data_IF_805737687612
#
_entry.id   IF_805737687612
#
_cell.length_a   1.000
_cell.length_b   1.000
_cell.length_c   1.000
_cell.angle_alpha   90.00
_cell.angle_beta   90.00
_cell.angle_gamma   90.00
#
_symmetry.space_group_name_H-M   'P 1'
#
loop_
_entity.id
_entity.type
_entity.pdbx_description
1 polymer ?
#
# COMPACT_ATOMS: atom_id res chain seq x y z
N UNK A 1 -7.76 0.90 15.85
CA UNK A 1 -8.84 0.78 14.28
C UNK A 1 -7.96 1.24 13.28
N UNK A 2 -7.96 0.22 12.27
CA UNK A 2 -7.17 -0.01 11.31
C UNK A 2 -7.27 0.65 10.03
N UNK A 3 -6.29 1.28 9.09
CA UNK A 3 -6.75 1.85 7.70
C UNK A 3 -6.22 0.71 7.18
N UNK A 4 -7.32 -0.26 6.20
CA UNK A 4 -6.63 -1.19 5.19
C UNK A 4 -6.38 0.00 3.74
N UNK A 5 -6.09 -0.70 3.15
CA UNK A 5 -5.50 -0.13 1.38
C UNK A 5 -6.30 -1.14 0.31
N UNK A 6 -7.42 -0.64 0.26
CA UNK A 6 -8.83 -1.52 -0.38
C UNK A 6 -9.07 -1.29 -1.84
N UNK A 7 -8.57 -0.18 -2.19
CA UNK A 7 -8.56 -0.52 -3.89
C UNK A 7 -7.40 0.95 -4.11
N UNK A 8 -6.55 0.38 -4.92
CA UNK A 8 -5.61 1.17 -5.82
C UNK A 8 -7.07 1.68 -6.72
N UNK A 9 -7.59 2.61 -6.66
CA UNK A 9 -8.22 3.32 -7.53
C UNK A 9 -7.74 4.01 -8.42
N UNK A 10 -7.27 3.63 -9.81
CA UNK A 10 -7.23 4.22 -11.04
C UNK A 10 -8.03 4.97 -11.74
N UNK A 11 -7.98 6.28 -11.54
CA UNK A 11 -8.92 6.99 -12.12
C UNK A 11 -8.84 6.88 -13.48
N UNK A 12 -9.20 5.88 -13.91
CA UNK A 12 -9.36 6.57 -15.90
C UNK A 12 -10.22 7.34 -15.81
N UNK A 13 -9.66 8.11 -17.12
CA UNK A 13 -10.47 8.94 -17.93
C UNK A 13 -12.14 8.68 -18.34
N UNK A 14 -13.26 9.21 -17.97
CA UNK A 14 -14.46 9.14 -17.47
C UNK A 14 -15.09 8.26 -16.67
N UNK A 15 -14.29 8.47 -15.53
CA UNK A 15 -14.72 7.87 -13.99
C UNK A 15 -15.22 8.43 -13.27
N UNK A 16 -16.67 8.25 -12.79
CA UNK A 16 -17.15 9.42 -11.61
C UNK A 16 -16.13 8.58 -10.12
N UNK A 17 -15.26 8.22 -10.14
CA UNK A 17 -13.98 7.86 -8.86
C UNK A 17 -13.54 9.39 -8.68
N UNK A 18 -13.11 10.08 -9.91
CA UNK A 18 -12.96 11.72 -9.79
C UNK A 18 -13.56 12.98 -8.95
N UNK A 19 -14.93 12.43 -8.89
CA UNK A 19 -15.89 13.42 -8.04
C UNK A 19 -15.94 12.95 -6.83
N UNK A 20 -15.71 12.20 -6.40
CA UNK A 20 -14.97 11.86 -4.92
C UNK A 20 -14.02 12.79 -3.69
N UNK A 21 -14.80 13.42 -2.90
CA UNK A 21 -13.97 14.32 -2.21
C UNK A 21 -12.30 13.58 -2.26
N UNK A 22 -11.41 14.31 -2.05
CA UNK A 22 -9.73 13.77 -2.45
C UNK A 22 -9.72 13.42 -0.82
N UNK A 23 -9.96 14.39 -0.06
CA UNK A 23 -9.70 14.00 1.94
C UNK A 23 -11.10 13.98 2.78
N UNK A 24 -11.05 12.96 3.19
CA UNK A 24 -12.35 12.95 4.21
C UNK A 24 -11.60 12.29 5.07
N UNK A 25 -12.59 11.72 6.47
CA UNK A 25 -11.88 11.26 7.53
C UNK A 25 -12.03 9.68 7.04
N UNK A 26 -12.81 9.43 6.52
CA UNK A 26 -12.72 8.02 6.03
C UNK A 26 -11.85 7.84 5.03
N UNK A 27 -11.27 8.59 4.05
CA UNK A 27 -10.30 8.79 2.39
C UNK A 27 -9.45 9.28 2.44
N UNK A 28 -8.01 9.22 1.90
CA UNK A 28 -7.38 10.48 1.67
C UNK A 28 -6.81 9.93 0.04
N UNK A 29 -6.42 10.82 -0.59
CA UNK A 29 -6.31 11.15 -1.76
C UNK A 29 -4.60 11.75 -1.50
N UNK A 30 -3.59 10.57 -2.08
CA UNK A 30 -2.07 10.80 -2.37
C UNK A 30 -2.05 11.38 -4.04
N UNK A 31 -1.64 12.61 -3.99
CA UNK A 31 -1.54 13.32 -5.69
C UNK A 31 -1.00 12.67 -6.08
N UNK A 32 -1.24 12.55 -7.43
CA UNK A 32 -0.50 11.78 -8.74
C UNK A 32 -1.69 11.39 -9.33
N UNK A 33 -0.82 11.10 -11.01
CA UNK A 33 -1.36 10.14 -12.13
C UNK A 33 -0.60 8.95 -11.98
N UNK A 34 -1.05 7.72 -12.04
CA UNK A 34 -2.32 7.70 -11.56
C UNK A 34 -2.56 7.98 -9.89
N UNK A 35 -3.35 8.34 -9.24
CA UNK A 35 -3.74 8.89 -8.06
C UNK A 35 -3.37 7.07 -7.18
N UNK A 36 -3.21 7.55 -5.84
CA UNK A 36 -3.39 6.28 -4.82
C UNK A 36 -4.30 6.74 -3.95
N UNK A 37 -5.31 5.99 -3.58
CA UNK A 37 -6.04 6.18 -2.59
C UNK A 37 -6.58 5.12 -1.57
N UNK A 38 -6.53 5.46 -0.09
CA UNK A 38 -6.37 5.07 1.34
C UNK A 38 -8.13 5.27 0.95
N UNK A 39 -8.92 4.49 1.92
CA UNK A 39 -10.10 4.16 2.60
C UNK A 39 -10.56 3.36 4.02
N UNK A 40 -11.02 3.60 4.44
CA UNK A 40 -11.46 2.42 5.27
C UNK A 40 -12.40 1.71 5.48
N UNK A 41 -11.72 0.10 5.81
CA UNK A 41 -12.83 -0.81 5.31
C UNK A 41 -12.91 -2.01 5.85
N UNK A 42 -13.87 -2.75 5.97
CA UNK A 42 -14.18 -3.68 7.22
C UNK A 42 -13.60 -5.07 6.56
N UNK A 43 -12.85 -5.32 5.44
CA UNK A 43 -12.30 -6.58 5.21
C UNK A 43 -11.26 -6.69 6.10
N UNK A 44 -10.98 -7.94 6.23
CA UNK A 44 -9.42 -8.70 7.38
C UNK A 44 -8.11 -7.98 6.39
N UNK A 45 -7.58 -7.45 7.57
CA UNK A 45 -5.64 -7.08 6.88
C UNK A 45 -5.72 -8.47 6.35
N UNK A 46 -4.75 -8.13 5.04
CA UNK A 46 -3.59 -9.75 4.15
C UNK A 46 -2.89 -9.82 5.25
N UNK A 47 -2.10 -10.77 4.93
CA UNK A 47 -1.39 -11.52 6.05
C UNK A 47 -0.51 -12.40 4.98
N UNK A 48 0.04 -11.77 3.95
CA UNK A 48 1.03 -12.57 2.94
C UNK A 48 1.89 -13.56 3.47
N UNK A 49 2.01 -14.71 3.03
CA UNK A 49 1.81 -15.02 1.99
C UNK A 49 0.46 -16.67 2.23
N UNK A 50 0.04 -16.30 3.50
CA UNK A 50 -1.06 -16.87 3.99
C UNK A 50 -2.49 -17.01 3.07
N UNK A 51 -2.68 -17.86 2.35
CA UNK A 51 -3.84 -18.20 1.68
C UNK A 51 -5.29 -18.05 1.84
N UNK A 52 -5.47 -17.90 3.36
CA UNK A 52 -6.87 -17.68 3.93
C UNK A 52 -6.71 -15.94 4.17
N UNK A 53 -5.37 -15.30 4.13
CA UNK A 53 -5.83 -13.63 4.53
C UNK A 53 -4.56 -12.93 3.06
N UNK A 54 -5.08 -13.15 1.29
CA UNK A 54 -4.48 -13.29 0.93
C UNK A 54 -4.26 -11.72 0.48
N UNK A 55 -3.03 -11.13 -0.48
CA UNK A 55 -2.64 -10.48 -0.87
C UNK A 55 -3.55 -9.36 -1.41
N UNK A 56 -3.93 -8.38 -1.05
CA UNK A 56 -4.80 -6.63 -1.47
C UNK A 56 -4.87 -6.24 -2.58
N UNK A 57 -3.44 -5.84 -2.52
CA UNK A 57 -2.33 -5.23 -3.02
C UNK A 57 -0.86 -4.85 -3.08
N UNK A 58 -0.58 -4.84 -3.86
CA UNK A 58 1.12 -4.54 -3.69
C UNK A 58 1.69 -3.60 -4.55
N UNK A 59 2.48 -2.67 -4.00
CA UNK A 59 3.23 -1.33 -4.86
C UNK A 59 4.70 -2.01 -4.49
N UNK A 60 5.07 -1.78 -5.98
CA UNK A 60 6.61 -1.55 -6.24
C UNK A 60 7.08 0.05 -6.54
N UNK A 61 8.01 0.51 -5.37
CA UNK A 61 8.17 1.42 -4.94
C UNK A 61 9.64 1.72 -5.23
N UNK A 62 9.96 2.69 -6.62
CA UNK A 62 11.39 2.81 -7.13
C UNK A 62 11.79 4.01 -6.01
N UNK A 63 12.94 3.90 -5.91
CA UNK A 63 13.82 4.56 -5.22
C UNK A 63 15.68 5.24 -5.90
N UNK A 64 16.05 6.09 -6.45
CA UNK A 64 17.74 6.17 -6.06
C UNK A 64 18.59 5.56 -5.23
N UNK A 65 18.19 5.76 -3.64
CA UNK A 65 19.11 4.78 -2.83
C UNK A 65 17.85 4.06 -2.05
N UNK A 66 18.15 2.85 -2.50
CA UNK A 66 17.52 1.76 -1.79
C UNK A 66 17.95 1.66 0.00
N UNK A 67 19.23 1.48 0.56
CA UNK A 67 19.19 1.79 1.72
C UNK A 67 18.87 2.44 2.32
N UNK A 68 18.71 4.10 2.00
CA UNK A 68 17.82 4.67 2.53
C UNK A 68 16.72 4.77 2.74
N UNK A 69 15.64 4.64 1.93
CA UNK A 69 14.26 3.93 2.21
C UNK A 69 14.25 2.85 2.83
N UNK A 70 15.18 1.91 2.51
CA UNK A 70 14.79 0.40 3.31
C UNK A 70 14.79 1.21 5.05
N UNK A 71 15.52 1.89 5.29
CA UNK A 71 15.74 2.53 6.24
C UNK A 71 14.86 2.98 6.90
N UNK A 72 14.18 3.90 6.16
CA UNK A 72 12.94 5.13 5.84
C UNK A 72 11.64 4.02 6.49
N UNK A 73 11.74 3.34 5.41
CA UNK A 73 10.10 2.37 6.26
C UNK A 73 10.26 1.75 7.22
N UNK A 74 11.27 1.37 7.81
CA UNK A 74 11.35 0.48 9.15
C UNK A 74 11.25 1.66 10.12
N UNK A 75 11.51 2.89 10.00
CA UNK A 75 11.02 4.05 10.94
C UNK A 75 9.78 4.15 11.24
N UNK A 76 8.80 4.15 9.83
CA UNK A 76 7.62 4.34 9.45
C UNK A 76 6.44 3.34 10.25
N UNK A 77 7.43 2.20 10.64
CA UNK A 77 6.55 1.13 10.77
C UNK A 77 6.51 0.04 9.83
N UNK A 78 7.26 0.15 8.99
CA UNK A 78 6.96 -1.08 7.80
C UNK A 78 7.49 -2.41 8.45
N UNK A 79 7.19 -3.34 8.64
CA UNK A 79 7.56 -5.24 8.73
C UNK A 79 8.33 -5.56 7.84
N UNK A 80 9.71 -6.24 7.65
CA UNK A 80 10.51 -6.78 6.84
C UNK A 80 9.51 -8.54 7.11
N UNK A 81 9.29 -8.86 5.67
CA UNK A 81 8.86 -10.05 4.98
C UNK A 81 9.74 -10.75 4.62
N UNK A 82 10.17 -12.12 5.02
CA UNK A 82 11.06 -12.62 4.49
C UNK A 82 10.57 -14.02 2.72
N UNK A 83 11.87 -13.63 2.19
CA UNK A 83 11.47 -13.67 0.19
C UNK A 83 12.46 -14.76 0.42
N UNK A 84 12.59 -15.32 -0.42
CA UNK A 84 13.60 -16.31 -0.32
C UNK A 84 14.98 -15.89 -1.53
N UNK A 85 15.09 -14.56 -2.25
CA UNK A 85 16.03 -14.18 -2.52
C UNK A 85 16.43 -13.20 -2.44
N UNK A 86 17.80 -12.70 -2.71
CA UNK A 86 18.84 -11.90 -2.01
C UNK A 86 18.56 -9.99 -2.59
N UNK A 87 17.59 -10.05 -3.51
CA UNK A 87 17.02 -8.72 -4.06
C UNK A 87 15.84 -8.35 -3.95
N UNK A 88 15.03 -8.86 -3.17
CA UNK A 88 13.60 -8.64 -2.72
C UNK A 88 13.55 -8.04 -1.55
N UNK A 89 13.55 -6.42 -1.30
CA UNK A 89 13.37 -5.93 -0.08
C UNK A 89 11.87 -5.57 0.22
N UNK A 90 11.42 -6.87 0.25
CA UNK A 90 9.36 -7.35 0.58
C UNK A 90 9.49 -6.36 2.21
N UNK A 91 8.06 -5.63 2.42
CA UNK A 91 7.65 -5.27 3.65
C UNK A 91 6.21 -5.54 3.52
N UNK A 92 5.52 -5.50 4.64
CA UNK A 92 4.35 -5.40 5.01
C UNK A 92 4.10 -3.74 5.49
N UNK A 93 3.58 -3.07 5.24
CA UNK A 93 2.38 -1.55 6.01
C UNK A 93 2.07 -2.10 7.36
N UNK A 94 1.89 -0.52 7.79
CA UNK A 94 1.18 -1.16 9.44
C UNK A 94 -0.04 -1.81 9.02
N UNK A 95 -0.97 -1.89 7.73
CA UNK A 95 -1.95 -2.42 7.43
C UNK A 95 -1.92 -4.26 7.03
N UNK A 96 -0.84 -4.21 7.01
CA UNK A 96 -0.45 -5.88 6.39
C UNK A 96 -0.07 -5.78 4.99
N UNK A 97 -0.37 -4.84 4.13
CA UNK A 97 0.19 -5.03 2.43
C UNK A 97 1.40 -4.68 1.50
N UNK A 98 1.53 -6.12 1.38
CA UNK A 98 3.22 -6.03 0.91
C UNK A 98 3.32 -4.97 0.09
N UNK A 99 5.01 -4.47 0.00
CA UNK A 99 5.84 -4.01 -0.80
C UNK A 99 6.65 -4.03 -1.41
N UNK A 100 7.33 -3.47 -2.15
CA UNK A 100 8.67 -3.38 -2.67
C UNK A 100 9.48 -2.19 -2.47
N UNK A 101 10.66 -2.13 -2.11
CA UNK A 101 11.61 -1.21 -3.01
C UNK A 101 12.85 -2.03 -3.24
#
# INVERSE_FOLDING_TARGET
MSLTIQNIVFACPGSTLLDRPLDAPSRVVLAGTPALAFQQSTSPAPRWPDPAYPQQVHLDLSTPDVPAARAHALTVGAQPLQTSGPHHHVYADPAGHPFCI
#
